data_IF_605379358306
#
_entry.id   IF_605379358306
#
_cell.length_a   1.000
_cell.length_b   1.000
_cell.length_c   1.000
_cell.angle_alpha   90.00
_cell.angle_beta   90.00
_cell.angle_gamma   90.00
#
_symmetry.space_group_name_H-M   'P 1'
#
loop_
_entity.id
_entity.type
_entity.pdbx_description
1 polymer ?
#
# COMPACT_ATOMS: atom_id res chain seq x y z
N UNK A 1 32.41 -14.23 -17.88
CA UNK A 1 31.50 -13.31 -17.23
C UNK A 1 30.25 -12.46 -17.88
N UNK A 2 29.24 -13.80 -17.93
CA UNK A 2 28.23 -13.13 -18.38
C UNK A 2 27.48 -11.85 -18.15
N UNK A 3 27.08 -10.78 -18.55
CA UNK A 3 26.86 -9.00 -18.68
C UNK A 3 25.32 -10.00 -18.39
N UNK A 4 25.09 -10.03 -16.56
CA UNK A 4 23.85 -9.54 -16.26
C UNK A 4 22.85 -8.81 -16.98
N UNK A 5 22.37 -9.25 -18.59
CA UNK A 5 21.19 -7.87 -18.09
C UNK A 5 19.64 -7.73 -17.45
N UNK A 6 19.97 -6.30 -17.06
CA UNK A 6 18.77 -5.93 -15.96
C UNK A 6 18.03 -4.92 -17.63
N UNK A 7 16.72 -5.40 -16.89
CA UNK A 7 15.64 -4.17 -17.37
C UNK A 7 14.85 -3.41 -16.68
N UNK A 8 14.87 -2.45 -16.87
CA UNK A 8 14.33 -1.00 -15.97
C UNK A 8 12.54 -1.17 -15.98
N UNK A 9 12.23 -0.56 -14.56
CA UNK A 9 10.39 -0.04 -14.25
C UNK A 9 10.70 1.48 -14.48
N UNK A 10 9.41 1.26 -15.11
CA UNK A 10 8.86 3.10 -15.44
C UNK A 10 8.53 3.77 -14.22
N UNK A 11 9.63 3.90 -13.30
CA UNK A 11 9.14 4.59 -11.78
C UNK A 11 10.42 5.78 -11.70
N UNK A 12 11.83 5.53 -12.27
CA UNK A 12 12.81 6.32 -12.25
C UNK A 12 12.00 7.78 -12.66
N UNK A 13 12.70 8.49 -11.07
CA UNK A 13 12.53 10.09 -11.02
C UNK A 13 11.05 10.31 -10.14
N UNK A 14 10.35 9.35 -10.36
CA UNK A 14 9.02 9.77 -9.45
C UNK A 14 9.27 9.48 -8.10
N UNK A 15 8.20 10.27 -7.33
CA UNK A 15 8.52 10.02 -5.66
C UNK A 15 7.30 9.32 -5.00
N UNK A 16 8.10 8.77 -4.40
CA UNK A 16 7.03 7.52 -3.33
C UNK A 16 5.82 8.77 -2.67
N UNK A 17 4.67 8.42 -2.93
CA UNK A 17 3.38 8.89 -2.81
C UNK A 17 3.04 8.28 -1.33
N UNK A 18 2.90 7.12 -1.66
CA UNK A 18 2.02 6.34 -0.32
C UNK A 18 2.69 4.88 0.00
N UNK A 19 2.70 4.57 1.28
CA UNK A 19 2.99 2.96 1.21
C UNK A 19 1.48 2.25 1.52
N UNK A 20 1.22 1.51 1.04
CA UNK A 20 -0.02 0.79 1.18
C UNK A 20 0.27 -0.59 2.19
N UNK A 21 -1.01 -0.90 2.51
CA UNK A 21 -0.63 -2.55 3.65
C UNK A 21 -1.95 -3.00 3.43
N UNK A 22 -2.61 -4.24 2.43
CA UNK A 22 -3.68 -4.74 2.50
C UNK A 22 -3.61 -6.16 2.88
N UNK A 23 -2.28 -6.82 2.31
CA UNK A 23 -2.03 -7.85 2.68
C UNK A 23 -0.51 -8.35 2.07
N UNK A 24 -0.14 -7.51 0.88
CA UNK A 24 1.08 -7.24 0.79
C UNK A 24 1.21 -5.45 1.46
N UNK A 25 2.92 -5.89 1.38
CA UNK A 25 3.22 -3.77 1.14
C UNK A 25 3.46 -3.33 -0.03
N UNK A 26 3.04 -2.08 -0.24
CA UNK A 26 3.10 -1.72 -1.64
C UNK A 26 3.59 -0.48 -1.44
N UNK A 27 4.41 -0.13 -2.62
CA UNK A 27 4.70 1.14 -2.88
C UNK A 27 3.75 1.91 -3.69
N UNK A 28 3.47 3.10 -3.48
CA UNK A 28 2.69 3.66 -4.67
C UNK A 28 3.37 5.23 -4.99
N UNK A 29 3.82 5.14 -5.68
CA UNK A 29 4.25 6.43 -6.70
C UNK A 29 3.42 7.90 -7.21
N UNK A 30 3.74 8.67 -7.75
CA UNK A 30 2.97 9.86 -7.77
C UNK A 30 3.01 10.01 -9.09
N UNK A 31 3.60 9.21 -10.11
CA UNK A 31 3.34 8.82 -11.76
C UNK A 31 2.40 7.71 -11.57
N UNK A 32 1.50 7.58 -10.50
CA UNK A 32 0.11 6.34 -10.41
C UNK A 32 0.68 5.04 -10.75
N UNK A 33 2.10 4.83 -10.63
CA UNK A 33 2.40 3.34 -10.61
C UNK A 33 2.68 2.59 -8.97
N UNK A 34 2.77 1.46 -9.13
CA UNK A 34 2.76 1.06 -7.88
C UNK A 34 3.56 -0.32 -7.87
N UNK A 35 4.07 -0.62 -6.87
CA UNK A 35 4.95 -1.73 -6.95
C UNK A 35 4.73 -2.62 -5.03
N UNK A 36 4.18 -4.01 -5.16
CA UNK A 36 3.69 -4.91 -3.81
C UNK A 36 4.48 -5.80 -4.20
N UNK A 37 4.96 -6.36 -2.82
CA UNK A 37 5.77 -7.20 -2.41
C UNK A 37 5.50 -8.11 -1.34
N UNK A 38 5.78 -9.45 -1.79
CA UNK A 38 5.63 -10.95 -1.01
C UNK A 38 5.98 -10.94 0.06
N UNK A 39 7.90 -10.66 -0.13
CA UNK A 39 8.94 -10.76 1.02
C UNK A 39 9.75 -9.89 -0.05
N UNK A 40 10.10 -8.87 0.79
CA UNK A 40 10.95 -8.22 0.03
C UNK A 40 12.28 -7.74 1.29
N UNK A 41 13.62 -6.73 0.93
CA UNK A 41 14.50 -6.39 1.70
C UNK A 41 14.73 -5.23 1.74
N UNK A 42 14.17 -4.41 2.63
CA UNK A 42 14.64 -3.08 3.00
C UNK A 42 16.02 -2.39 3.82
N UNK A 43 16.41 -1.94 3.18
CA UNK A 43 18.37 -1.71 3.62
C UNK A 43 18.81 -2.89 4.45
N UNK A 44 18.26 -3.12 5.42
CA UNK A 44 18.89 -4.29 6.01
C UNK A 44 17.67 -5.62 6.94
N UNK A 45 16.52 -4.70 6.63
CA UNK A 45 15.25 -5.04 7.54
C UNK A 45 14.82 -6.32 6.43
N UNK A 46 14.62 -7.59 6.58
CA UNK A 46 13.83 -8.57 5.71
C UNK A 46 11.99 -8.71 6.21
N UNK A 47 11.33 -8.34 5.16
CA UNK A 47 9.89 -8.23 5.47
C UNK A 47 9.11 -9.68 4.92
N UNK A 48 8.00 -9.95 5.31
CA UNK A 48 7.46 -11.01 4.45
C UNK A 48 5.69 -10.70 5.32
N UNK A 49 5.22 -12.08 5.65
CA UNK A 49 3.85 -12.21 6.31
C UNK A 49 3.88 -12.02 7.79
N UNK A 50 4.70 -12.18 8.11
CA UNK A 50 5.17 -12.21 9.61
C UNK A 50 5.59 -10.85 10.23
N UNK A 51 6.05 -10.17 9.52
CA UNK A 51 6.17 -8.62 10.46
C UNK A 51 6.12 -7.59 9.87
N UNK A 52 4.88 -7.89 8.89
CA UNK A 52 4.66 -6.96 7.55
C UNK A 52 4.71 -5.22 8.27
N UNK A 53 3.73 -5.34 9.71
CA UNK A 53 4.13 -3.73 10.54
C UNK A 53 5.21 -3.26 10.59
N UNK A 54 6.52 -3.86 11.41
CA UNK A 54 7.65 -3.88 10.68
C UNK A 54 8.11 -3.09 9.37
N UNK A 55 7.62 -3.52 8.61
CA UNK A 55 7.88 -3.56 7.49
C UNK A 55 6.90 -2.14 6.68
N UNK A 56 5.97 -1.59 7.18
CA UNK A 56 5.60 -0.64 7.25
C UNK A 56 6.10 0.36 7.55
N UNK A 57 6.36 0.55 8.81
CA UNK A 57 7.46 1.63 9.41
C UNK A 57 8.41 1.78 8.60
N UNK A 58 9.23 0.90 8.33
CA UNK A 58 10.51 0.83 7.50
C UNK A 58 10.25 1.65 6.23
N UNK A 59 8.88 1.12 5.20
CA UNK A 59 8.33 1.76 3.90
C UNK A 59 8.29 3.33 4.18
N UNK A 60 7.62 3.66 5.36
CA UNK A 60 6.91 4.68 5.66
C UNK A 60 8.15 5.90 5.91
N UNK A 61 9.51 5.37 5.50
CA UNK A 61 10.85 6.36 5.78
C UNK A 61 10.87 6.78 4.36
N UNK A 62 10.27 5.92 3.39
CA UNK A 62 10.39 5.90 1.99
C UNK A 62 9.81 7.16 1.14
N UNK A 63 8.73 7.82 2.00
CA UNK A 63 7.99 8.67 1.67
C UNK A 63 8.67 9.85 1.27
N UNK A 64 7.92 10.30 -0.14
CA UNK A 64 8.49 11.52 -0.29
C UNK A 64 10.06 11.64 -1.12
N UNK A 65 10.45 10.02 -0.92
CA UNK A 65 12.04 9.93 -1.51
C UNK A 65 11.62 9.70 -3.56
N UNK A 66 12.82 10.39 -3.75
CA UNK A 66 12.74 10.02 -5.58
C UNK A 66 12.99 8.56 -5.52
N UNK A 67 12.94 8.40 -6.64
CA UNK A 67 13.57 6.47 -6.80
C UNK A 67 14.32 7.09 -8.19
N UNK A 68 15.88 6.75 -7.48
CA UNK A 68 16.67 7.16 -8.30
C UNK A 68 16.94 6.38 -9.05
N UNK A 69 16.81 4.83 -9.01
CA UNK A 69 17.06 3.44 -10.04
C UNK A 69 15.78 2.93 -9.42
N UNK A 70 15.37 1.90 -10.51
CA UNK A 70 14.25 0.77 -10.31
C UNK A 70 14.69 -0.35 -11.78
N UNK A 71 15.78 -1.50 -11.47
CA UNK A 71 15.28 -2.55 -11.87
C UNK A 71 15.41 -4.00 -11.80
N UNK A 72 14.88 -5.05 -12.92
CA UNK A 72 15.33 -5.89 -12.48
C UNK A 72 15.98 -7.02 -13.31
N UNK A 73 16.28 -8.15 -13.17
CA UNK A 73 16.99 -9.46 -13.38
C UNK A 73 16.06 -10.27 -14.19
N UNK A 74 16.52 -11.01 -15.33
CA UNK A 74 16.46 -12.40 -15.54
C UNK A 74 16.21 -13.59 -14.63
N UNK A 75 16.28 -13.16 -13.34
CA UNK A 75 16.25 -14.32 -12.45
C UNK A 75 15.23 -13.70 -11.72
N UNK A 76 14.47 -12.59 -11.84
CA UNK A 76 13.55 -11.78 -10.75
C UNK A 76 13.77 -11.55 -9.90
N UNK A 77 15.16 -11.08 -9.44
CA UNK A 77 15.79 -10.26 -8.46
C UNK A 77 15.09 -8.67 -8.84
N UNK A 78 14.69 -8.06 -8.17
CA UNK A 78 14.38 -6.48 -8.63
C UNK A 78 15.08 -5.57 -7.34
N UNK A 79 15.57 -4.76 -7.69
CA UNK A 79 16.51 -3.65 -7.13
C UNK A 79 15.89 -2.18 -7.47
N UNK A 80 15.71 -1.46 -6.12
CA UNK A 80 15.12 -0.28 -6.37
C UNK A 80 16.11 0.36 -5.13
N UNK A 81 16.86 1.69 -6.43
CA UNK A 81 17.30 2.65 -5.06
C UNK A 81 16.76 3.90 -5.12
N UNK A 82 15.96 4.81 -3.96
CA UNK A 82 16.06 5.79 -3.58
C UNK A 82 17.19 7.20 -2.82
N UNK A 83 16.34 7.99 -3.42
CA UNK A 83 17.40 8.93 -2.93
C UNK A 83 17.65 9.15 -1.37
N UNK A 84 18.98 9.49 -1.02
CA UNK A 84 19.25 9.24 0.52
C UNK A 84 19.95 7.96 1.10
N UNK A 85 20.03 6.70 -0.15
CA UNK A 85 20.74 5.56 -0.06
C UNK A 85 20.25 4.72 0.16
N UNK A 86 18.53 4.99 0.67
CA UNK A 86 17.65 3.57 1.03
C UNK A 86 17.87 2.53 -0.27
N UNK A 87 17.89 1.51 0.12
CA UNK A 87 17.40 0.18 -1.00
C UNK A 87 16.83 -0.59 -0.89
N UNK A 88 15.60 -1.06 -1.31
CA UNK A 88 14.88 -1.93 -1.61
C UNK A 88 14.57 -3.17 -2.38
N UNK A 89 15.13 -4.67 -2.15
CA UNK A 89 15.74 -5.93 -2.96
C UNK A 89 14.48 -6.67 -2.61
N UNK A 90 14.14 -7.27 -4.16
CA UNK A 90 12.90 -8.61 -3.88
C UNK A 90 13.52 -9.34 -4.69
N UNK A 91 13.30 -10.92 -4.05
CA UNK A 91 14.32 -11.65 -4.44
C UNK A 91 12.81 -12.83 -4.69
N UNK A 92 13.16 -13.65 -5.45
CA UNK A 92 12.48 -14.60 -6.44
C UNK A 92 12.01 -16.08 -4.84
N UNK A 93 10.80 -16.10 -5.00
CA UNK A 93 10.23 -17.25 -3.95
C UNK A 93 9.55 -18.17 -4.61
N UNK A 94 10.56 -19.71 -4.43
CA UNK A 94 9.84 -21.17 -5.08
C UNK A 94 8.38 -21.20 -5.37
N UNK A 95 7.49 -20.82 -4.59
CA UNK A 95 6.29 -21.33 -4.21
C UNK A 95 5.40 -20.49 -5.08
N UNK A 96 5.72 -18.86 -4.44
CA UNK A 96 5.01 -17.75 -4.35
C UNK A 96 5.36 -16.60 -5.46
N UNK A 97 4.54 -15.78 -5.96
CA UNK A 97 4.78 -14.70 -6.20
C UNK A 97 5.49 -13.81 -5.20
N UNK A 98 6.38 -13.22 -5.88
CA UNK A 98 7.51 -12.11 -5.37
C UNK A 98 7.38 -10.61 -5.26
N UNK A 99 7.39 -10.28 -6.37
CA UNK A 99 6.72 -8.87 -6.46
C UNK A 99 5.97 -8.29 -7.83
N UNK A 100 5.22 -7.44 -7.91
CA UNK A 100 4.15 -7.36 -9.09
C UNK A 100 4.32 -5.69 -9.11
N UNK A 101 4.87 -5.07 -10.36
CA UNK A 101 4.54 -3.78 -10.77
C UNK A 101 3.11 -3.42 -12.05
N UNK A 102 2.74 -2.44 -11.61
CA UNK A 102 1.69 -1.75 -12.20
C UNK A 102 2.19 -0.90 -12.53
N UNK A 103 2.20 -0.24 -13.98
CA UNK A 103 2.36 0.90 -14.42
C UNK A 103 0.77 1.86 -14.17
N UNK A 104 1.56 3.66 -14.88
CA UNK A 104 -0.03 4.16 -14.46
C UNK A 104 -1.17 3.98 -15.63
N UNK A 105 -0.70 3.05 -16.74
CA UNK A 105 -2.05 2.67 -17.83
C UNK A 105 -1.89 1.44 -17.41
N UNK A 106 -1.88 0.99 -16.37
CA UNK A 106 -2.29 -0.76 -16.03
C UNK A 106 -1.72 -1.61 -16.80
N UNK A 107 -0.75 -1.58 -17.00
CA UNK A 107 0.22 -2.54 -17.68
C UNK A 107 1.09 -3.35 -16.16
N UNK A 108 1.17 -4.28 -16.66
CA UNK A 108 2.33 -4.99 -15.38
C UNK A 108 2.89 -6.06 -15.59
N UNK A 109 4.05 -5.97 -14.93
CA UNK A 109 5.13 -6.64 -15.12
C UNK A 109 5.35 -7.64 -13.14
N UNK A 110 5.27 -8.82 -13.76
CA UNK A 110 5.26 -9.91 -12.33
C UNK A 110 6.46 -10.92 -12.26
N UNK A 111 6.96 -11.05 -10.76
CA UNK A 111 8.01 -12.01 -10.47
C UNK A 111 7.12 -13.43 -9.69
N UNK A 112 6.73 -13.99 -10.94
CA UNK A 112 6.17 -15.48 -10.42
C UNK A 112 6.96 -16.04 -9.80
N UNK A 113 6.17 -17.58 -9.51
CA UNK A 113 7.08 -18.72 -8.45
C UNK A 113 8.54 -19.47 -9.50
N UNK A 114 9.42 -19.30 -9.01
CA UNK A 114 10.66 -19.59 -8.77
C UNK A 114 11.21 -18.53 -10.12
N UNK A 115 11.01 -17.17 -10.03
CA UNK A 115 11.89 -16.31 -10.98
C UNK A 115 11.13 -15.47 -12.08
N UNK A 116 10.47 -16.66 -12.71
CA UNK A 116 9.47 -16.69 -14.20
C UNK A 116 9.16 -14.96 -13.74
N UNK A 117 9.87 -14.44 -14.56
CA UNK A 117 9.02 -12.69 -14.81
C UNK A 117 7.99 -13.00 -16.44
N UNK A 118 6.84 -12.34 -15.68
CA UNK A 118 6.65 -12.17 -16.88
C UNK A 118 5.44 -10.98 -17.22
N UNK A 119 4.97 -10.39 -18.08
CA UNK A 119 4.22 -8.66 -18.73
C UNK A 119 3.09 -9.10 -19.26
N UNK A 120 2.04 -8.11 -18.92
CA UNK A 120 1.13 -7.87 -19.58
C UNK A 120 0.77 -6.33 -20.40
N UNK A 121 0.56 -6.10 -21.11
CA UNK A 121 0.08 -4.41 -21.71
C UNK A 121 -0.83 -4.01 -20.61
N UNK A 122 -1.24 -2.82 -20.79
CA UNK A 122 -2.83 -2.32 -20.79
C UNK A 122 -3.54 -2.90 -20.92
N UNK A 123 -4.95 -3.11 -19.98
CA UNK A 123 -6.20 -3.58 -20.83
C UNK A 123 -6.69 -2.19 -21.56
N UNK A 124 -7.41 -2.99 -22.49
CA UNK A 124 -7.84 -2.57 -23.39
C UNK A 124 -9.71 -1.83 -22.77
N UNK A 125 -9.69 -1.23 -22.00
CA UNK A 125 -11.03 -0.41 -21.14
C UNK A 125 -10.37 0.07 -19.71
N UNK A 126 -10.31 1.11 -20.05
CA UNK A 126 -9.91 1.65 -18.14
C UNK A 126 -10.88 1.20 -16.93
N UNK A 127 -10.46 1.12 -16.01
CA UNK A 127 -10.47 0.73 -14.38
C UNK A 127 -11.96 1.65 -13.77
N UNK A 128 -12.90 1.33 -14.05
CA UNK A 128 -14.09 2.44 -13.58
C UNK A 128 -13.79 2.11 -12.35
N UNK A 129 -13.20 3.61 -12.18
CA UNK A 129 -13.03 4.05 -10.55
C UNK A 129 -14.49 3.66 -9.79
N UNK A 130 -14.56 2.89 -9.01
CA UNK A 130 -15.54 2.55 -7.73
C UNK A 130 -15.80 4.11 -6.77
N UNK A 131 -16.82 4.68 -6.93
CA UNK A 131 -16.24 5.59 -6.56
C UNK A 131 -16.48 5.35 -4.84
N UNK A 132 -15.18 5.76 -4.26
CA UNK A 132 -14.77 5.63 -2.92
C UNK A 132 -15.97 7.05 -2.34
N UNK A 133 -16.44 6.85 -1.15
CA UNK A 133 -17.24 7.32 -0.28
C UNK A 133 -16.76 7.93 0.94
N UNK A 134 -16.13 8.88 1.93
CA UNK A 134 -16.08 9.68 2.89
C UNK A 134 -17.46 9.46 3.70
N UNK A 135 -17.52 8.71 4.39
CA UNK A 135 -18.98 7.72 5.17
C UNK A 135 -18.38 7.04 6.71
N UNK A 136 -19.56 6.79 7.34
CA UNK A 136 -19.46 6.02 8.47
C UNK A 136 -19.76 4.46 7.67
N UNK A 137 -18.91 3.38 8.44
CA UNK A 137 -18.56 2.18 7.96
C UNK A 137 -19.77 1.46 8.27
N UNK A 138 -20.06 0.20 7.76
CA UNK A 138 -20.59 -0.36 7.94
C UNK A 138 -20.83 -1.48 8.92
N UNK A 139 -21.47 -1.95 9.96
CA UNK A 139 -21.14 -2.96 11.13
C UNK A 139 -21.23 -4.09 10.49
N UNK A 140 -19.65 -4.69 10.78
CA UNK A 140 -19.49 -6.04 9.70
C UNK A 140 -18.44 -5.70 8.94
N UNK A 141 -18.37 -4.48 8.42
CA UNK A 141 -17.15 -4.22 7.41
C UNK A 141 -16.05 -4.67 7.86
N UNK A 142 -14.95 -4.77 7.54
CA UNK A 142 -13.53 -5.25 7.66
C UNK A 142 -12.58 -4.16 6.92
N UNK A 143 -11.33 -3.67 7.68
CA UNK A 143 -10.57 -2.80 7.29
C UNK A 143 -9.80 -3.64 6.44
N UNK A 144 -9.54 -3.36 5.04
CA UNK A 144 -8.92 -4.21 4.34
C UNK A 144 -7.46 -3.37 3.94
N UNK A 145 -7.09 -2.35 4.03
CA UNK A 145 -6.03 -1.55 3.57
C UNK A 145 -6.10 -0.71 4.76
N UNK A 146 -4.36 -0.24 4.94
CA UNK A 146 -4.13 0.98 5.52
C UNK A 146 -3.49 1.68 4.06
N UNK A 147 -3.05 3.17 4.65
CA UNK A 147 -2.30 4.01 3.35
C UNK A 147 -1.63 5.17 4.45
N UNK A 148 -0.28 5.67 4.39
CA UNK A 148 0.62 6.04 4.75
C UNK A 148 0.95 7.32 3.92
N UNK A 149 1.36 8.16 4.17
CA UNK A 149 1.89 8.94 3.09
C UNK A 149 1.15 10.02 2.82
N UNK A 150 0.69 10.68 0.96
CA UNK A 150 0.08 11.77 0.94
C UNK A 150 -1.29 11.23 0.79
N UNK A 151 -2.47 12.15 1.73
CA UNK A 151 -3.26 11.78 1.49
C UNK A 151 -4.06 9.99 2.53
N UNK A 152 -3.58 9.87 3.85
CA UNK A 152 -3.23 8.54 4.41
C UNK A 152 -4.70 8.16 4.49
N UNK A 153 -5.03 7.09 4.62
CA UNK A 153 -6.56 6.40 4.79
C UNK A 153 -6.89 5.10 5.21
N UNK A 154 -7.48 4.80 5.72
CA UNK A 154 -8.60 3.67 6.26
C UNK A 154 -9.15 3.06 5.21
N UNK A 155 -9.28 1.79 5.12
CA UNK A 155 -10.49 1.37 3.43
C UNK A 155 -11.28 0.27 4.36
N UNK A 156 -12.12 0.15 4.28
CA UNK A 156 -13.05 -0.48 4.74
C UNK A 156 -13.53 -1.67 3.44
N UNK A 157 -14.11 -3.02 3.77
CA UNK A 157 -14.74 -4.17 2.79
C UNK A 157 -15.78 -3.68 2.07
N UNK A 158 -16.08 -2.65 2.49
CA UNK A 158 -17.99 -1.92 2.01
C UNK A 158 -17.63 -0.43 1.00
N UNK A 159 -16.02 -0.47 1.13
CA UNK A 159 -15.65 0.64 -0.33
C UNK A 159 -15.63 2.10 0.78
N UNK A 160 -15.74 2.28 2.03
CA UNK A 160 -15.63 3.05 2.99
C UNK A 160 -14.64 3.71 2.86
N UNK A 161 -14.31 4.72 3.33
CA UNK A 161 -12.28 5.33 3.47
C UNK A 161 -12.47 6.14 4.38
N UNK A 162 -11.86 6.14 5.81
CA UNK A 162 -11.58 7.29 6.44
C UNK A 162 -10.31 8.19 6.25
N UNK A 163 -9.96 9.35 5.68
CA UNK A 163 -8.74 10.03 5.81
C UNK A 163 -8.14 10.83 6.74
N UNK A 164 -7.59 9.84 7.61
CA UNK A 164 -6.96 10.26 8.70
C UNK A 164 -5.53 9.37 9.05
N UNK A 165 -4.53 10.44 9.50
CA UNK A 165 -3.13 9.48 9.71
C UNK A 165 -3.23 8.86 11.20
N UNK A 166 -3.45 7.61 10.79
CA UNK A 166 -3.32 6.69 11.84
C UNK A 166 -1.95 6.28 11.96
N UNK A 167 -1.51 6.54 13.51
CA UNK A 167 -0.22 6.15 13.66
C UNK A 167 0.19 4.83 13.62
N UNK A 168 0.87 4.65 13.07
CA UNK A 168 1.68 3.15 12.63
C UNK A 168 1.88 2.24 14.14
N UNK A 169 1.73 2.76 14.96
CA UNK A 169 2.14 1.91 16.11
C UNK A 169 0.43 0.77 16.81
N UNK A 170 -0.77 1.33 15.84
CA UNK A 170 -2.01 1.18 15.79
C UNK A 170 -2.09 0.34 15.06
N UNK A 171 -1.40 0.36 13.78
CA UNK A 171 -1.92 -0.19 12.71
C UNK A 171 -2.44 -1.82 12.85
N UNK A 172 -1.62 -2.64 13.75
CA UNK A 172 -1.71 -4.18 13.96
C UNK A 172 -2.77 -4.09 15.01
N UNK A 173 -3.36 -2.98 15.60
CA UNK A 173 -4.90 -2.74 16.14
C UNK A 173 -6.72 -2.62 15.26
N UNK A 174 -5.95 -2.22 13.62
CA UNK A 174 -6.98 -2.02 13.29
C UNK A 174 -6.93 -3.00 11.70
N UNK A 175 -6.32 -2.84 11.44
CA UNK A 175 -6.07 -4.27 9.93
C UNK A 175 -6.49 -5.28 9.90
N UNK A 176 -7.69 -5.71 9.58
CA UNK A 176 -8.49 -7.13 9.70
C UNK A 176 -9.27 -6.91 10.49
N UNK A 177 -9.55 -5.70 11.33
CA UNK A 177 -10.51 -5.87 12.49
C UNK A 177 -12.11 -5.49 11.82
N UNK A 178 -12.91 -5.73 12.33
CA UNK A 178 -14.71 -6.25 11.80
C UNK A 178 -14.98 -4.60 12.87
N UNK A 179 -15.85 -3.91 12.15
CA UNK A 179 -16.83 -2.59 12.78
C UNK A 179 -17.86 -3.61 13.55
N UNK A 180 -17.47 -3.34 14.98
CA UNK A 180 -18.56 -3.52 15.34
C UNK A 180 -19.95 -2.78 16.47
N UNK A 181 -19.55 -1.44 15.63
CA UNK A 181 -20.08 -0.06 16.04
C UNK A 181 -19.97 0.97 15.32
N UNK A 182 -21.02 1.82 14.87
CA UNK A 182 -20.64 3.11 14.64
C UNK A 182 -21.72 3.84 14.66
N UNK A 183 -21.14 5.20 15.09
CA UNK A 183 -22.40 6.46 15.58
C UNK A 183 -21.26 7.62 15.29
N UNK A 184 -22.48 8.65 14.76
CA UNK A 184 -21.87 10.18 14.83
C UNK A 184 -22.12 10.86 16.47
N UNK A 185 -21.42 11.75 16.51
CA UNK A 185 -22.30 12.65 17.68
C UNK A 185 -23.18 13.97 17.40
N UNK A 186 -24.12 13.78 17.07
CA UNK A 186 -24.77 15.44 16.99
C UNK A 186 -25.23 16.06 18.03
N UNK A 187 -24.37 16.80 18.19
CA UNK A 187 -24.20 17.68 18.86
C UNK A 187 -24.61 19.44 18.24
N UNK A 188 -26.01 19.35 17.52
CA UNK A 188 -26.18 21.49 17.01
C UNK A 188 -26.34 21.52 15.98
N UNK A 189 -26.75 22.04 15.16
CA UNK A 189 -27.29 22.62 14.04
C UNK A 189 -26.34 22.65 12.32
N UNK A 190 -24.98 22.68 13.05
CA UNK A 190 -23.56 21.99 12.12
C UNK A 190 -23.75 20.85 11.74
N UNK A 191 -23.69 20.36 10.46
CA UNK A 191 -23.69 19.14 10.40
C UNK A 191 -22.55 18.58 10.12
N UNK A 192 -21.60 17.97 11.09
CA UNK A 192 -20.52 17.64 10.72
C UNK A 192 -19.98 17.14 12.32
N UNK A 193 -20.68 16.10 12.74
CA UNK A 193 -20.63 15.65 14.28
C UNK A 193 -19.24 14.70 14.00
N UNK A 194 -18.66 14.41 15.27
CA UNK A 194 -16.98 13.55 15.01
C UNK A 194 -18.01 11.97 15.08
N UNK A 195 -17.00 11.11 14.51
CA UNK A 195 -17.82 9.54 14.22
C UNK A 195 -16.11 8.85 15.26
N UNK A 196 -17.40 7.75 16.05
CA UNK A 196 -16.93 7.02 16.75
C UNK A 196 -17.38 5.83 16.17
N UNK A 197 -16.08 4.62 15.62
CA UNK A 197 -16.34 3.76 15.52
C UNK A 197 -15.60 2.41 16.27
N UNK A 198 -15.66 1.56 16.63
CA UNK A 198 -15.38 0.51 17.73
C UNK A 198 -15.32 -0.38 16.27
N UNK A 199 -13.48 -1.32 16.86
CA UNK A 199 -13.68 -2.24 15.67
C UNK A 199 -12.92 -3.70 16.73
N UNK A 200 -13.59 -4.74 16.60
CA UNK A 200 -13.44 -6.03 17.25
C UNK A 200 -12.53 -6.21 18.29
N UNK A 201 -11.45 -5.71 18.05
CA UNK A 201 -9.94 -5.70 18.88
C UNK A 201 -10.35 -4.68 20.03
N UNK A 202 -11.35 -4.01 20.26
CA UNK A 202 -11.93 -3.18 21.06
C UNK A 202 -11.01 -1.45 20.79
N UNK A 203 -10.46 -1.74 19.79
CA UNK A 203 -9.75 -0.48 19.16
C UNK A 203 -11.20 0.66 18.92
N UNK A 204 -10.94 1.86 19.33
CA UNK A 204 -11.67 2.81 18.67
C UNK A 204 -11.53 4.07 17.92
N UNK A 205 -11.79 3.82 16.62
CA UNK A 205 -11.43 5.07 15.81
C UNK A 205 -12.14 6.47 16.12
N UNK A 206 -11.89 7.74 16.55
CA UNK A 206 -12.18 9.09 16.31
C UNK A 206 -11.83 9.51 15.44
N UNK A 207 -12.87 9.77 14.75
CA UNK A 207 -13.02 9.98 13.06
C UNK A 207 -13.69 11.85 12.86
N UNK A 208 -13.11 12.51 12.56
CA UNK A 208 -13.34 13.71 12.05
C UNK A 208 -13.59 14.29 10.49
N UNK A 209 -14.97 14.34 9.91
CA UNK A 209 -14.59 14.11 8.58
C UNK A 209 -14.00 15.35 7.82
N UNK A 210 -13.75 15.69 6.53
CA UNK A 210 -13.53 16.63 6.14
C UNK A 210 -13.97 17.42 5.34
N UNK A 211 -14.47 18.67 6.37
CA UNK A 211 -15.20 19.58 5.39
C UNK A 211 -14.69 19.93 3.91
N UNK A 212 -15.88 19.39 3.24
CA UNK A 212 -15.57 19.95 1.58
C UNK A 212 -16.33 21.50 1.57
#
# INVERSE_FOLDING_TARGET
>A
MAQSYTMKLDVDQNRVSKILLDFDLTIAFDGGATISFSEVTIDDLTVDEDNQFEGLRAFAALRGLECEDADYDRSGVLRIAFAGGHTVVARPRDEVESWEFCAADGSTILCGPSGVVESWPAPEQPSTDVPTAEGLPSIGSTVVRLSTGDEPTVEFSDGTELQFDLPLDCGYLVLRESVTSSSSSEEGDEAHGDWVIELSSGHVIFYRPRTV
#
